data_IF_737214416559
#
_entry.id   IF_737214416559
#
_cell.length_a   1.000
_cell.length_b   1.000
_cell.length_c   1.000
_cell.angle_alpha   90.00
_cell.angle_beta   90.00
_cell.angle_gamma   90.00
#
_symmetry.space_group_name_H-M   'P 1'
#
loop_
_entity.id
_entity.type
_entity.pdbx_description
1 polymer ?
#
# COMPACT_ATOMS: atom_id res chain seq x y z
N UNK A 1 -16.63 26.24 29.21
CA UNK A 1 -15.71 25.77 27.72
C UNK A 1 -16.43 24.32 27.09
N UNK A 2 -16.59 24.04 26.10
CA UNK A 2 -16.94 22.55 25.95
C UNK A 2 -15.94 22.13 25.20
N UNK A 3 -15.54 21.05 25.73
CA UNK A 3 -14.82 20.47 25.31
C UNK A 3 -14.88 19.69 23.90
N UNK A 4 -14.58 19.89 23.20
CA UNK A 4 -14.69 19.15 22.03
C UNK A 4 -13.82 17.93 22.28
N UNK A 5 -14.64 16.83 22.73
CA UNK A 5 -13.60 15.47 22.22
C UNK A 5 -13.77 15.36 21.03
N UNK A 6 -12.47 16.13 20.83
CA UNK A 6 -12.23 15.61 19.16
C UNK A 6 -11.62 13.92 18.83
N UNK A 7 -13.00 13.79 18.22
CA UNK A 7 -12.72 12.13 17.91
C UNK A 7 -11.11 11.75 17.55
N UNK A 8 -10.74 10.28 17.92
CA UNK A 8 -9.63 10.24 17.60
C UNK A 8 -9.59 9.82 15.60
N UNK A 9 -9.15 10.72 15.02
CA UNK A 9 -8.92 10.92 13.83
C UNK A 9 -7.60 10.96 13.23
N UNK A 10 -7.68 9.87 11.96
CA UNK A 10 -6.37 9.40 11.35
C UNK A 10 -5.39 10.91 11.33
N UNK A 11 -4.37 11.11 11.48
CA UNK A 11 -3.39 12.09 11.09
C UNK A 11 -2.96 11.69 9.30
N UNK A 12 -3.74 13.02 8.76
CA UNK A 12 -2.81 12.99 7.27
C UNK A 12 -1.96 12.63 6.82
N UNK A 13 -0.77 13.29 7.86
CA UNK A 13 0.52 13.14 7.40
C UNK A 13 1.21 11.77 7.13
N UNK A 14 -0.09 10.58 8.45
CA UNK A 14 0.90 9.81 8.00
C UNK A 14 0.15 8.71 7.13
N UNK A 15 -0.84 9.02 6.24
CA UNK A 15 -1.03 8.80 4.60
C UNK A 15 -0.52 9.47 3.44
N UNK A 16 -0.09 10.21 3.33
CA UNK A 16 1.13 11.02 2.99
C UNK A 16 2.89 10.19 3.01
N UNK A 17 2.97 9.66 3.92
CA UNK A 17 3.91 8.98 4.52
C UNK A 17 3.91 7.56 3.61
N UNK A 18 2.70 7.26 3.38
CA UNK A 18 2.51 5.24 2.57
C UNK A 18 2.58 6.25 1.26
N UNK A 19 1.75 7.69 0.60
CA UNK A 19 2.21 7.59 -0.58
C UNK A 19 3.29 8.45 -1.23
N UNK A 20 4.37 8.12 -0.26
CA UNK A 20 5.80 8.38 -0.94
C UNK A 20 6.62 7.48 -1.46
N UNK A 21 5.72 6.12 -1.30
CA UNK A 21 6.13 4.58 -1.64
C UNK A 21 5.44 4.37 -3.02
N UNK A 22 4.56 5.17 -3.28
CA UNK A 22 3.95 5.07 -4.65
C UNK A 22 4.51 4.50 -5.82
N UNK A 23 5.22 5.40 -6.10
CA UNK A 23 5.71 5.16 -7.47
C UNK A 23 7.37 4.12 -7.63
N UNK A 24 7.97 3.84 -6.02
CA UNK A 24 9.06 3.41 -5.93
C UNK A 24 8.04 1.56 -6.01
N UNK A 25 7.28 1.51 -5.40
CA UNK A 25 6.39 0.28 -5.29
C UNK A 25 5.92 0.01 -6.54
N UNK A 26 4.83 0.63 -7.58
CA UNK A 26 4.48 0.80 -8.37
C UNK A 26 5.36 -0.15 -9.49
N UNK A 27 6.72 0.55 -9.60
CA UNK A 27 8.02 0.36 -10.13
C UNK A 27 8.72 -1.25 -9.90
N UNK A 28 8.47 -1.15 -8.81
CA UNK A 28 9.06 -2.46 -8.39
C UNK A 28 8.39 -4.21 -8.48
N UNK A 29 7.20 -3.68 -8.69
CA UNK A 29 5.94 -4.58 -9.05
C UNK A 29 5.73 -5.06 -10.47
N UNK A 30 6.18 -4.15 -11.00
CA UNK A 30 5.96 -3.98 -12.68
C UNK A 30 7.48 -4.47 -13.40
N UNK A 31 8.97 -3.93 -12.50
CA UNK A 31 9.61 -4.80 -12.46
C UNK A 31 10.32 -6.27 -12.46
N UNK A 32 9.35 -6.65 -11.36
CA UNK A 32 9.09 -7.86 -11.15
C UNK A 32 8.28 -8.92 -11.95
N UNK A 33 7.21 -8.07 -12.64
CA UNK A 33 6.45 -8.94 -13.48
C UNK A 33 7.26 -9.23 -14.84
N UNK A 34 8.24 -8.19 -15.35
CA UNK A 34 9.39 -8.26 -16.20
C UNK A 34 10.24 -9.36 -16.30
N UNK A 35 11.01 -9.48 -15.13
CA UNK A 35 11.87 -10.33 -14.50
C UNK A 35 11.85 -11.85 -14.35
N UNK A 36 10.24 -12.21 -14.07
CA UNK A 36 9.99 -12.83 -13.46
C UNK A 36 9.59 -14.67 -14.60
N UNK A 37 10.66 -15.37 -14.12
CA UNK A 37 10.77 -16.66 -15.07
C UNK A 37 10.16 -17.23 -16.01
N UNK A 38 8.66 -17.72 -14.87
CA UNK A 38 7.84 -19.04 -15.36
C UNK A 38 6.90 -17.48 -15.81
N UNK A 39 5.46 -18.30 -16.37
CA UNK A 39 4.20 -17.08 -16.64
C UNK A 39 3.32 -17.19 -15.94
N UNK A 40 3.71 -17.82 -15.10
CA UNK A 40 2.11 -18.14 -13.46
C UNK A 40 2.36 -16.99 -12.81
N UNK A 41 3.86 -16.65 -12.13
CA UNK A 41 4.19 -15.38 -11.51
C UNK A 41 4.42 -14.38 -11.90
N UNK A 42 4.58 -14.54 -13.50
CA UNK A 42 4.09 -13.25 -14.37
C UNK A 42 2.94 -12.62 -13.99
N UNK A 43 2.21 -13.60 -14.20
CA UNK A 43 0.24 -13.28 -13.87
C UNK A 43 0.10 -12.77 -12.98
N UNK A 44 0.64 -13.61 -11.82
CA UNK A 44 0.51 -12.58 -10.35
C UNK A 44 0.91 -11.86 -10.19
N UNK A 45 2.37 -11.40 -10.27
CA UNK A 45 2.87 -9.79 -10.11
C UNK A 45 1.95 -8.89 -10.97
N UNK A 46 1.26 -9.17 -12.71
CA UNK A 46 0.58 -8.62 -12.66
C UNK A 46 -0.68 -8.22 -12.40
N UNK A 47 -1.68 -8.99 -11.35
CA UNK A 47 -2.62 -9.14 -10.82
C UNK A 47 -2.50 -8.40 -9.41
N UNK A 48 -1.17 -8.21 -8.92
CA UNK A 48 -0.87 -7.46 -7.58
C UNK A 48 -0.49 -6.24 -7.85
N UNK A 49 -0.18 -5.90 -9.38
CA UNK A 49 0.42 -4.55 -10.19
C UNK A 49 -1.25 -3.89 -9.97
N UNK A 50 -2.45 -4.49 -10.43
CA UNK A 50 -3.41 -3.73 -10.68
C UNK A 50 -3.93 -3.27 -9.13
N UNK A 51 -3.97 -4.27 -8.53
CA UNK A 51 -4.21 -4.36 -6.97
C UNK A 51 -3.25 -3.31 -6.09
N UNK A 52 -2.58 -3.33 -6.34
CA UNK A 52 -1.67 -1.85 -6.12
C UNK A 52 -1.69 -0.58 -6.14
N UNK A 53 -2.41 -0.51 -7.39
CA UNK A 53 -2.67 0.89 -8.31
C UNK A 53 -3.99 0.68 -7.66
N UNK A 54 -4.87 0.37 -7.34
CA UNK A 54 -5.76 1.17 -6.57
C UNK A 54 -5.92 0.72 -5.25
N UNK A 55 -4.79 0.55 -4.65
CA UNK A 55 -4.86 0.75 -3.44
C UNK A 55 -4.40 2.00 -2.87
N UNK A 56 -3.09 2.17 -3.65
CA UNK A 56 -3.05 4.17 -3.89
C UNK A 56 -4.21 4.69 -3.81
N UNK A 57 -4.83 4.94 -4.83
CA UNK A 57 -6.33 5.56 -5.45
C UNK A 57 -6.84 5.76 -4.02
N UNK A 58 -7.17 4.36 -3.68
CA UNK A 58 -7.80 4.61 -2.62
C UNK A 58 -7.64 5.43 -1.04
N UNK A 59 -6.11 5.17 -1.04
CA UNK A 59 -5.03 5.79 0.06
C UNK A 59 -5.28 7.73 -0.24
N UNK A 60 -5.05 7.99 -1.47
CA UNK A 60 -5.06 9.18 -1.66
C UNK A 60 -6.55 9.86 -1.92
N UNK A 61 -7.72 9.04 -2.11
CA UNK A 61 -8.88 9.26 -1.53
C UNK A 61 -9.55 9.66 -0.44
N UNK A 62 -8.83 8.89 0.40
CA UNK A 62 -8.81 8.80 2.26
C UNK A 62 -8.36 10.45 2.71
N UNK A 63 -7.08 10.79 2.02
CA UNK A 63 -6.20 12.04 2.12
C UNK A 63 -7.06 13.05 2.13
N UNK A 64 -7.63 13.27 0.82
CA UNK A 64 -8.64 14.34 -0.24
C UNK A 64 -9.75 14.12 0.66
N UNK A 65 -10.88 13.28 1.25
CA UNK A 65 -11.77 13.11 2.03
C UNK A 65 -11.65 13.96 3.57
N UNK A 66 -10.34 13.98 4.03
CA UNK A 66 -10.34 14.28 5.27
C UNK A 66 -9.55 15.92 5.40
N UNK A 67 -8.97 16.01 4.19
CA UNK A 67 -8.08 17.89 4.38
C UNK A 67 -8.73 18.38 2.54
N UNK A 68 -9.50 17.88 2.19
CA UNK A 68 -10.50 18.56 0.91
C UNK A 68 -9.41 19.08 -0.18
N UNK A 69 -8.00 18.25 -0.08
CA UNK A 69 -7.08 18.35 -0.90
C UNK A 69 -6.35 17.33 -1.45
N UNK A 70 -5.97 17.58 -2.56
CA UNK A 70 -5.19 16.15 -3.61
C UNK A 70 -3.68 16.44 -2.91
N UNK A 71 -3.43 15.14 -2.75
CA UNK A 71 -2.22 14.33 -1.85
C UNK A 71 -0.88 15.40 -2.39
N UNK A 72 0.14 15.94 -1.82
CA UNK A 72 1.56 16.38 -2.73
C UNK A 72 2.79 15.66 -1.81
N UNK A 73 3.48 14.72 -2.66
CA UNK A 73 4.27 14.30 -1.66
C UNK A 73 5.96 13.99 -3.06
N UNK A 74 6.78 14.57 -2.22
CA UNK A 74 8.31 13.93 -3.09
C UNK A 74 8.49 12.50 -2.85
N UNK A 75 8.10 11.64 -3.93
CA UNK A 75 8.59 10.35 -4.07
C UNK A 75 9.37 9.99 -3.79
N UNK A 76 9.74 8.59 -3.58
CA UNK A 76 11.24 7.80 -2.89
C UNK A 76 11.67 7.14 -4.36
N UNK A 77 12.89 7.27 -4.53
CA UNK A 77 13.12 6.59 -5.67
C UNK A 77 13.20 5.20 -5.91
N UNK A 78 13.16 4.75 -6.93
CA UNK A 78 12.87 3.17 -7.16
C UNK A 78 14.33 2.51 -7.39
N UNK A 79 15.22 1.93 -6.19
CA UNK A 79 15.49 0.64 -6.50
C UNK A 79 15.88 -0.27 -7.15
N UNK A 80 16.33 -0.31 -8.08
CA UNK A 80 16.59 -1.78 -8.65
C UNK A 80 17.01 -3.15 -7.98
N UNK A 81 16.06 -4.13 -7.52
CA UNK A 81 16.58 -4.97 -6.73
C UNK A 81 17.83 -6.13 -7.87
N UNK A 82 18.74 -6.60 -6.96
CA UNK A 82 19.86 -7.43 -7.82
C UNK A 82 19.58 -8.58 -8.36
N UNK A 83 18.67 -9.13 -7.94
CA UNK A 83 17.96 -9.97 -8.80
C UNK A 83 16.40 -10.31 -8.11
N UNK A 84 15.80 -11.83 -8.92
CA UNK A 84 14.33 -11.73 -8.57
C UNK A 84 14.04 -12.14 -7.36
N UNK A 85 14.64 -12.64 -6.84
CA UNK A 85 14.76 -13.28 -5.22
C UNK A 85 14.70 -12.27 -4.34
N UNK A 86 15.54 -11.30 -4.61
CA UNK A 86 15.93 -10.23 -3.37
C UNK A 86 14.62 -9.01 -3.72
N UNK A 87 14.30 -8.79 -4.96
CA UNK A 87 13.12 -8.10 -5.34
C UNK A 87 11.53 -8.77 -4.43
N UNK A 88 11.75 -9.59 -4.44
CA UNK A 88 10.89 -10.32 -4.18
C UNK A 88 10.49 -10.16 -2.33
N UNK A 89 11.56 -10.71 -2.09
CA UNK A 89 12.02 -10.49 -0.22
C UNK A 89 11.73 -9.02 -0.12
N UNK A 90 12.37 -7.79 -0.74
CA UNK A 90 11.86 -6.51 -0.55
C UNK A 90 10.41 -5.92 -0.96
N UNK A 91 10.34 -7.02 -1.68
CA UNK A 91 8.53 -6.83 -1.94
C UNK A 91 7.90 -7.03 -0.23
N UNK A 92 7.99 -8.40 -0.24
CA UNK A 92 7.42 -9.09 0.91
C UNK A 92 7.39 -8.10 2.72
N UNK A 93 8.90 -7.70 2.64
CA UNK A 93 9.51 -6.39 3.42
C UNK A 93 8.65 -5.11 3.25
N UNK A 94 8.26 -5.30 2.42
CA UNK A 94 7.90 -3.24 2.04
C UNK A 94 6.19 -3.59 2.31
N UNK A 95 5.19 -5.02 1.91
CA UNK A 95 4.21 -5.06 1.59
C UNK A 95 3.67 -5.12 3.38
N UNK A 96 4.49 -6.15 4.76
CA UNK A 96 4.40 -6.07 6.12
C UNK A 96 4.97 -4.65 6.97
N UNK A 97 5.55 -3.62 6.49
CA UNK A 97 5.38 -2.39 7.25
C UNK A 97 4.32 -1.57 6.97
N UNK A 98 3.85 -1.93 5.37
CA UNK A 98 2.87 -1.03 4.85
C UNK A 98 1.58 -1.34 5.96
N UNK A 99 1.38 -3.13 5.81
CA UNK A 99 0.28 -3.35 6.65
C UNK A 99 0.23 -3.45 8.13
N UNK A 100 1.38 -2.54 8.93
CA UNK A 100 1.64 -2.48 9.85
C UNK A 100 0.84 -0.77 10.20
N UNK A 101 1.70 -0.28 9.08
CA UNK A 101 1.36 1.12 9.28
C UNK A 101 -0.35 1.33 9.20
N UNK A 102 -0.47 0.48 8.32
CA UNK A 102 -2.06 0.45 7.89
C UNK A 102 -3.33 0.63 8.93
N UNK A 103 -2.85 -1.00 9.73
CA UNK A 103 -3.16 -1.15 10.85
C UNK A 103 -3.34 -0.25 11.73
N UNK A 104 -2.39 0.68 12.37
CA UNK A 104 -2.03 1.80 13.03
C UNK A 104 -3.24 2.37 12.71
N UNK A 105 -3.37 3.39 11.57
CA UNK A 105 -4.00 4.22 11.07
C UNK A 105 -5.68 3.77 11.04
N UNK A 106 -6.08 1.90 10.94
CA UNK A 106 -7.23 1.69 10.98
C UNK A 106 -7.64 2.01 12.54
N UNK A 107 -6.98 1.42 13.79
CA UNK A 107 -6.96 1.70 14.70
C UNK A 107 -7.04 2.97 15.51
N UNK A 108 -6.93 4.01 14.75
CA UNK A 108 -6.83 5.13 14.97
C UNK A 108 -7.87 5.98 14.42
N UNK A 109 -8.52 5.87 13.88
CA UNK A 109 -10.03 6.03 12.97
C UNK A 109 -11.09 5.34 13.85
N UNK A 110 -12.06 6.88 14.10
CA UNK A 110 -13.68 7.02 14.23
C UNK A 110 -14.36 7.55 13.37
N UNK A 111 -14.31 8.01 12.42
CA UNK A 111 -15.12 8.86 11.49
C UNK A 111 -15.40 7.01 10.35
N UNK A 112 -16.87 6.66 10.37
CA UNK A 112 -17.23 5.28 9.56
C UNK A 112 -17.07 5.11 8.51
N UNK A 113 -16.66 6.57 7.23
CA UNK A 113 -16.65 6.28 6.07
C UNK A 113 -14.97 5.88 5.77
N UNK A 114 -14.05 6.80 6.70
CA UNK A 114 -12.86 6.14 6.89
C UNK A 114 -12.25 4.92 7.02
N UNK A 115 -13.29 4.39 8.45
CA UNK A 115 -13.17 3.43 8.83
C UNK A 115 -13.09 2.19 7.82
N UNK A 116 -14.57 2.12 6.99
CA UNK A 116 -14.56 1.37 5.99
C UNK A 116 -13.54 1.30 4.49
N UNK A 117 -13.11 2.16 4.43
CA UNK A 117 -12.57 2.68 3.43
C UNK A 117 -11.02 2.20 3.91
N UNK A 118 -10.66 1.86 5.36
CA UNK A 118 -9.26 1.38 5.40
C UNK A 118 -9.29 0.02 5.87
N UNK A 119 -10.56 -0.41 6.07
CA UNK A 119 -10.76 -1.89 6.07
C UNK A 119 -10.92 -2.70 4.76
N UNK A 120 -11.10 -2.07 3.48
CA UNK A 120 -10.98 -2.42 2.01
C UNK A 120 -9.66 -2.22 1.99
N UNK A 121 -8.47 -1.41 2.49
CA UNK A 121 -7.59 -1.43 2.03
C UNK A 121 -6.92 -2.59 2.71
N UNK A 122 -7.19 -2.84 3.67
CA UNK A 122 -6.71 -4.59 4.53
C UNK A 122 -6.72 -5.65 3.89
N UNK A 123 -8.41 -5.52 3.76
CA UNK A 123 -8.68 -6.71 2.69
C UNK A 123 -7.49 -7.27 1.42
N UNK A 124 -7.59 -5.50 0.62
CA UNK A 124 -6.94 -5.62 -0.20
C UNK A 124 -5.08 -6.63 -0.40
N UNK A 125 -4.80 -5.85 0.76
CA UNK A 125 -3.34 -6.19 1.52
C UNK A 125 -3.25 -7.35 1.44
N UNK A 126 -4.81 -8.35 2.54
CA UNK A 126 -4.36 -9.80 2.34
C UNK A 126 -4.30 -10.04 0.95
N UNK A 127 -5.24 -9.74 0.50
CA UNK A 127 -5.36 -10.40 -1.09
C UNK A 127 -3.64 -10.52 -1.98
N UNK A 128 -3.47 -9.46 -1.57
CA UNK A 128 -1.74 -9.46 -2.19
C UNK A 128 -1.01 -9.88 -1.84
N UNK A 129 -0.66 -10.02 -0.38
CA UNK A 129 -0.25 -11.27 0.64
C UNK A 129 -0.38 -12.94 -0.03
N UNK A 130 -1.58 -12.90 -0.16
CA UNK A 130 -2.08 -14.46 -0.47
C UNK A 130 -1.56 -14.80 -2.24
N UNK A 131 -1.78 -14.03 -3.20
CA UNK A 131 -0.63 -13.99 -4.17
C UNK A 131 0.97 -14.08 -4.18
N UNK A 132 1.36 -13.00 -3.33
CA UNK A 132 2.89 -13.73 -3.39
C UNK A 132 3.23 -14.65 -2.72
N UNK A 133 2.61 -15.09 -1.44
CA UNK A 133 2.73 -16.16 -1.31
C UNK A 133 2.39 -17.42 -1.89
N UNK A 134 2.37 -17.42 -3.50
CA UNK A 134 2.04 -18.18 -4.23
C UNK A 134 3.31 -18.26 -5.20
N UNK A 135 4.07 -17.47 -5.42
CA UNK A 135 5.34 -16.98 -5.68
C UNK A 135 6.11 -17.49 -4.66
N UNK A 136 6.17 -19.19 -5.41
CA UNK A 136 7.12 -19.94 -4.87
C UNK A 136 8.40 -19.93 -3.69
N UNK A 137 8.76 -20.01 -2.62
CA UNK A 137 9.87 -20.74 -1.73
C UNK A 137 10.15 -21.92 -2.50
N UNK A 138 10.95 -21.90 -3.78
CA UNK A 138 11.84 -22.45 -4.29
C UNK A 138 13.19 -22.25 -3.95
#
# INVERSE_FOLDING_TARGET
MSYMLYAREINPRDLLSILQYESSDVLRIDYLSVIAIDREERQIWRRVLASRRLYYSRIKWVYSYLTGQEPSVDQLPFNRPESYHAGVAEQKQADQQRQQKLHALSNQATDHVVVERLNELLERQQYEKNLIQQINEQ
#
